data_IF_569757548337
#
_entry.id   IF_569757548337
#
_cell.length_a   1.000
_cell.length_b   1.000
_cell.length_c   1.000
_cell.angle_alpha   90.00
_cell.angle_beta   90.00
_cell.angle_gamma   90.00
#
_symmetry.space_group_name_H-M   'P 1'
#
loop_
_entity.id
_entity.type
_entity.pdbx_description
1 polymer ?
#
# COMPACT_ATOMS: atom_id res chain seq x y z
N UNK A 1 13.78 16.48 5.15
CA UNK A 1 12.96 17.08 4.46
C UNK A 1 12.31 15.77 3.55
N UNK A 2 11.44 15.55 2.91
CA UNK A 2 10.98 15.07 2.30
C UNK A 2 11.16 15.40 1.21
N UNK A 3 11.86 15.00 -0.38
CA UNK A 3 11.76 16.04 -1.57
C UNK A 3 10.39 15.32 -2.43
N UNK A 4 10.03 16.24 -2.85
CA UNK A 4 8.78 16.40 -3.64
C UNK A 4 8.71 15.06 -4.73
N UNK A 5 9.89 14.62 -4.78
CA UNK A 5 10.10 13.17 -5.75
C UNK A 5 9.56 11.95 -5.00
N UNK A 6 10.30 12.25 -3.57
CA UNK A 6 9.76 11.11 -2.33
C UNK A 6 8.32 11.29 -1.83
N UNK A 7 7.79 12.15 -2.13
CA UNK A 7 6.00 12.42 -1.93
C UNK A 7 5.55 11.83 -3.13
N UNK A 8 5.73 11.68 -4.46
CA UNK A 8 5.37 10.96 -5.07
C UNK A 8 5.16 9.84 -5.31
N UNK A 9 6.19 8.86 -4.68
CA UNK A 9 5.91 7.88 -4.52
C UNK A 9 6.08 6.94 -2.97
N UNK A 10 5.31 8.11 -2.47
CA UNK A 10 5.09 7.70 -0.88
C UNK A 10 3.29 7.05 -0.76
N UNK A 11 3.44 5.71 0.05
CA UNK A 11 2.24 5.62 0.25
C UNK A 11 1.53 5.34 1.77
N UNK A 12 0.97 5.99 2.47
CA UNK A 12 0.47 6.31 3.78
C UNK A 12 -0.86 4.99 4.12
N UNK A 13 -0.70 3.80 4.68
CA UNK A 13 -1.06 2.58 4.95
C UNK A 13 -1.52 2.50 6.76
N UNK A 14 -2.69 2.97 6.32
CA UNK A 14 -3.55 2.81 7.59
C UNK A 14 -4.30 1.61 7.77
N UNK A 15 -4.38 1.07 8.99
CA UNK A 15 -4.84 -0.38 9.11
C UNK A 15 -5.71 -0.30 9.83
N UNK A 16 -7.09 -0.55 9.93
CA UNK A 16 -8.55 -0.54 10.93
C UNK A 16 -8.35 -1.39 11.55
N UNK A 17 -8.49 -2.53 11.04
CA UNK A 17 -8.55 -4.50 11.23
C UNK A 17 -7.61 -5.15 10.57
N UNK A 18 -7.27 -6.18 11.51
CA UNK A 18 -6.63 -6.95 11.11
C UNK A 18 -7.41 -8.76 11.53
N UNK A 19 -7.36 -9.61 10.48
CA UNK A 19 -8.34 -10.93 10.83
C UNK A 19 -7.68 -11.74 9.98
N UNK A 20 -6.86 -13.01 10.39
CA UNK A 20 -6.41 -14.05 9.69
C UNK A 20 -6.53 -13.85 8.35
N UNK A 21 -5.10 -12.90 8.59
CA UNK A 21 -4.33 -12.40 7.08
C UNK A 21 -4.89 -11.64 6.49
N UNK A 22 -5.62 -10.65 6.97
CA UNK A 22 -6.76 -9.82 6.11
C UNK A 22 -7.22 -8.71 6.88
N UNK A 23 -6.28 -8.15 6.21
CA UNK A 23 -6.25 -6.22 6.32
C UNK A 23 -7.25 -5.22 6.12
N UNK A 24 -8.15 -4.30 6.65
CA UNK A 24 -8.83 -3.52 5.87
C UNK A 24 -8.22 -2.01 6.42
N UNK A 25 -8.59 -1.10 5.81
CA UNK A 25 -8.01 0.27 6.31
C UNK A 25 -7.98 0.92 4.73
N UNK A 26 -7.25 1.94 5.06
CA UNK A 26 -7.05 3.37 3.64
C UNK A 26 -5.69 2.98 3.17
N UNK A 27 -5.49 3.51 1.99
CA UNK A 27 -4.23 3.54 1.63
C UNK A 27 -4.21 5.26 1.17
N UNK A 28 -2.95 6.44 0.96
CA UNK A 28 -3.32 7.32 0.17
C UNK A 28 -1.75 7.58 -0.27
N UNK A 29 -1.62 8.19 -1.37
CA UNK A 29 -0.55 8.72 -2.00
C UNK A 29 -0.82 10.08 -1.57
N UNK A 30 0.56 10.27 -0.56
CA UNK A 30 0.83 11.50 -0.11
C UNK A 30 0.88 12.57 -1.09
N UNK A 31 1.17 12.71 -1.94
CA UNK A 31 1.70 13.76 -3.06
C UNK A 31 0.18 14.81 -2.82
N UNK A 32 -0.80 13.96 -3.52
CA UNK A 32 -1.76 14.51 -4.07
C UNK A 32 -3.36 14.18 -3.54
N UNK A 33 -3.18 13.56 -2.23
CA UNK A 33 -3.95 12.90 -0.94
C UNK A 33 -4.80 12.03 -1.77
N UNK A 34 -4.31 11.16 -2.73
CA UNK A 34 -5.54 10.15 -3.49
C UNK A 34 -5.36 9.25 -2.58
N UNK A 35 -6.20 8.89 -2.04
CA UNK A 35 -7.22 7.69 -0.71
C UNK A 35 -7.92 6.89 -0.95
N UNK A 36 -8.09 5.64 -0.63
CA UNK A 36 -8.58 4.23 -1.44
C UNK A 36 -8.96 3.48 -0.07
N UNK A 37 -9.83 3.18 -0.06
CA UNK A 37 -10.26 1.75 1.00
C UNK A 37 -10.11 0.27 0.63
N UNK A 38 -9.39 -0.40 1.13
CA UNK A 38 -8.73 -1.47 0.76
C UNK A 38 -9.75 -2.77 1.93
N UNK A 39 -10.15 -3.46 1.35
CA UNK A 39 -10.31 -4.75 2.30
C UNK A 39 -9.71 -6.29 2.10
N UNK A 40 -8.35 -6.10 1.50
CA UNK A 40 -8.05 -7.08 1.93
C UNK A 40 -6.45 -6.69 0.77
N UNK A 41 -5.35 -7.70 1.02
CA UNK A 41 -4.22 -7.18 0.61
C UNK A 41 -4.04 -7.05 -0.81
N UNK A 42 -4.78 -7.79 -1.85
CA UNK A 42 -4.68 -7.60 -2.98
C UNK A 42 -5.38 -6.34 -3.25
N UNK A 43 -6.67 -6.01 -2.72
CA UNK A 43 -7.01 -4.36 -2.80
C UNK A 43 -5.79 -3.42 -2.48
N UNK A 44 -5.63 -3.94 -1.27
CA UNK A 44 -4.32 -2.43 -1.19
C UNK A 44 -3.77 -2.56 -2.09
N UNK A 45 -2.97 -4.03 -2.79
CA UNK A 45 -1.56 -3.45 -3.80
C UNK A 45 -2.13 -3.53 -5.10
N UNK A 46 -3.19 -3.65 -5.80
CA UNK A 46 -4.02 -3.42 -6.57
C UNK A 46 -4.29 -2.08 -6.85
N UNK A 47 -4.92 -1.40 -6.02
CA UNK A 47 -5.03 0.24 -5.81
C UNK A 47 -3.77 0.62 -5.64
N UNK A 48 -3.19 0.51 -5.15
CA UNK A 48 -1.82 1.15 -5.33
C UNK A 48 -1.30 1.51 -6.30
N UNK A 49 -0.89 0.09 -7.29
CA UNK A 49 -0.73 0.02 -8.66
C UNK A 49 -1.71 0.88 -9.72
N UNK A 50 -2.84 0.89 -9.80
CA UNK A 50 -3.73 1.18 -10.34
C UNK A 50 -3.31 3.05 -10.31
N UNK A 51 -3.13 3.81 -9.06
CA UNK A 51 -2.96 5.21 -8.87
C UNK A 51 -1.79 5.53 -9.44
N UNK A 52 -0.07 4.87 -9.42
CA UNK A 52 0.53 4.84 -10.07
C UNK A 52 0.64 4.75 -11.53
N UNK A 53 -0.24 3.77 -11.60
CA UNK A 53 -0.50 3.82 -13.29
C UNK A 53 -0.88 4.82 -13.98
N UNK A 54 -1.96 5.50 -13.52
CA UNK A 54 -2.56 6.69 -13.96
C UNK A 54 -1.57 7.96 -14.31
N UNK A 55 -0.81 8.08 -12.94
CA UNK A 55 0.42 9.23 -12.86
C UNK A 55 1.60 8.88 -13.91
N UNK A 56 2.10 7.78 -14.18
CA UNK A 56 2.35 7.50 -15.62
C UNK A 56 3.68 8.13 -16.05
N UNK A 57 4.36 9.01 -15.07
CA UNK A 57 5.28 9.69 -15.18
C UNK A 57 6.90 9.28 -14.15
N UNK A 58 6.15 8.80 -13.23
CA UNK A 58 7.64 8.39 -12.40
C UNK A 58 7.97 7.33 -12.22
N UNK A 59 7.42 6.16 -12.76
CA UNK A 59 8.03 4.58 -13.01
C UNK A 59 7.78 4.45 -14.33
N UNK A 60 9.32 2.93 -14.40
CA UNK A 60 8.89 2.25 -15.58
C UNK A 60 8.04 1.54 -14.93
N UNK A 61 7.03 0.82 -16.48
CA UNK A 61 5.90 0.04 -16.33
C UNK A 61 6.50 -0.88 -15.58
N UNK A 62 5.30 -1.53 -14.39
CA UNK A 62 5.78 -2.88 -14.52
C UNK A 62 4.33 -4.00 -14.42
N UNK A 63 3.39 -3.64 -13.40
CA UNK A 63 2.43 -4.20 -13.98
C UNK A 63 1.41 -3.85 -15.19
N UNK A 64 1.92 -2.62 -15.78
CA UNK A 64 1.04 -2.81 -17.12
C UNK A 64 1.84 -3.68 -18.23
N UNK A 65 2.21 -4.46 -18.04
CA UNK A 65 2.90 -6.01 -19.01
C UNK A 65 2.34 -6.86 -18.40
N UNK A 66 1.63 -6.73 -17.46
CA UNK A 66 0.53 -7.87 -17.03
C UNK A 66 -0.47 -8.43 -17.84
N UNK A 67 -1.06 -9.39 -18.29
CA UNK A 67 -2.42 -9.55 -18.58
C UNK A 67 -3.26 -9.77 -17.89
N UNK A 68 -4.38 -8.88 -18.44
CA UNK A 68 -5.81 -8.71 -17.60
C UNK A 68 -6.50 -9.16 -18.37
N UNK A 69 -7.21 -10.17 -18.03
CA UNK A 69 -8.79 -10.06 -18.14
C UNK A 69 -9.44 -9.00 -19.14
N UNK A 70 -10.01 -8.91 -19.95
CA UNK A 70 -10.56 -8.18 -21.07
C UNK A 70 -12.20 -8.40 -20.88
N UNK A 71 -12.66 -7.46 -19.51
CA UNK A 71 -14.04 -7.98 -19.31
C UNK A 71 -15.28 -6.72 -19.51
N UNK A 72 -15.08 -5.97 -20.76
CA UNK A 72 -15.84 -4.71 -21.18
C UNK A 72 -15.30 -3.69 -20.05
N UNK A 73 -16.08 -2.67 -20.33
CA UNK A 73 -16.18 -1.25 -19.81
C UNK A 73 -16.34 -1.37 -18.18
N UNK A 74 -15.48 -2.30 -17.61
CA UNK A 74 -15.74 -2.63 -16.11
C UNK A 74 -15.45 -1.18 -15.29
N UNK A 75 -16.08 -0.54 -14.72
CA UNK A 75 -15.30 0.55 -14.11
C UNK A 75 -15.41 0.15 -12.74
N UNK A 76 -14.13 0.16 -11.73
CA UNK A 76 -14.38 -0.58 -11.14
C UNK A 76 -15.17 0.33 -10.11
N UNK A 77 -16.18 -0.31 -9.41
CA UNK A 77 -17.25 0.38 -8.63
C UNK A 77 -16.57 1.01 -7.14
N UNK A 78 -15.05 -0.03 -6.98
CA UNK A 78 -14.40 0.37 -5.26
C UNK A 78 -14.13 1.56 -5.34
N UNK A 79 -13.99 2.84 -6.04
CA UNK A 79 -12.92 3.95 -5.90
C UNK A 79 -14.00 5.04 -5.06
N UNK A 80 -13.97 4.31 -4.29
CA UNK A 80 -14.24 5.67 -2.84
C UNK A 80 -13.03 6.41 -2.57
N UNK A 81 -13.71 8.40 -2.66
CA UNK A 81 -12.31 8.81 -2.38
C UNK A 81 -12.94 9.04 -0.58
N UNK A 82 -11.58 8.40 -0.12
CA UNK A 82 -11.87 8.76 1.19
C UNK A 82 -10.56 9.76 1.51
N UNK A 83 -11.04 10.29 2.79
CA UNK A 83 -10.59 11.71 3.02
C UNK A 83 -9.06 11.34 4.17
N UNK A 84 -7.77 11.94 3.57
CA UNK A 84 -7.08 11.78 3.96
C UNK A 84 -6.90 11.28 5.45
N UNK A 85 -6.03 10.43 5.74
CA UNK A 85 -5.82 10.01 7.66
C UNK A 85 -4.10 10.22 7.30
N UNK A 86 -3.82 10.23 8.92
CA UNK A 86 -2.52 9.86 9.08
C UNK A 86 -2.26 8.70 10.23
N UNK A 87 -3.33 8.08 10.74
CA UNK A 87 -3.29 7.21 11.41
C UNK A 87 -4.05 6.03 11.37
N UNK A 88 -3.55 5.04 11.50
CA UNK A 88 -5.19 3.49 11.31
C UNK A 88 -5.20 3.32 12.77
N UNK A 89 -6.06 2.24 13.31
CA UNK A 89 -6.50 1.88 14.56
C UNK A 89 -5.38 0.91 14.58
N UNK A 90 -5.29 0.15 14.06
CA UNK A 90 -4.36 -1.25 14.43
C UNK A 90 -2.82 -0.38 14.16
N UNK A 91 -2.27 -0.16 13.12
CA UNK A 91 -1.07 0.50 12.41
C UNK A 91 -1.03 1.05 11.44
N UNK A 92 -0.28 2.04 11.66
CA UNK A 92 0.33 2.87 10.30
C UNK A 92 1.29 2.46 9.87
N UNK A 93 1.89 2.57 8.25
CA UNK A 93 2.46 2.42 7.69
C UNK A 93 2.60 3.03 6.48
N UNK A 94 4.09 3.52 6.45
CA UNK A 94 4.45 4.58 5.04
C UNK A 94 5.93 3.48 4.41
N UNK A 95 5.27 3.46 2.42
CA UNK A 95 5.53 2.75 2.09
C UNK A 95 6.51 3.41 0.85
N UNK A 96 7.42 3.82 0.98
CA UNK A 96 8.57 4.62 -0.54
C UNK A 96 8.61 3.49 -1.37
N UNK A 97 8.22 3.72 -2.50
CA UNK A 97 8.62 3.02 -4.08
C UNK A 97 9.67 3.54 -4.26
N UNK A 98 10.81 2.84 -4.28
CA UNK A 98 12.05 3.11 -5.28
C UNK A 98 11.78 3.15 -6.79
N UNK A 99 11.32 1.44 -7.00
CA UNK A 99 11.52 0.76 -8.68
C UNK A 99 10.19 0.15 -8.67
N UNK A 100 9.68 0.29 -9.81
CA UNK A 100 8.36 -1.20 -10.38
C UNK A 100 8.90 -1.70 -11.44
N UNK A 101 10.48 -1.98 -11.68
CA UNK A 101 10.44 -2.67 -12.79
C UNK A 101 10.43 -4.32 -13.19
N UNK A 102 9.56 -4.69 -14.28
CA UNK A 102 9.38 -6.08 -14.52
C UNK A 102 8.43 -6.79 -13.39
N UNK A 103 7.17 -6.03 -13.19
CA UNK A 103 6.57 -6.14 -12.45
C UNK A 103 6.73 -6.44 -10.90
N UNK A 104 8.07 -6.01 -10.50
CA UNK A 104 8.74 -6.16 -9.34
C UNK A 104 8.61 -5.19 -8.34
N UNK A 105 8.00 -4.99 -7.23
CA UNK A 105 7.87 -3.15 -6.37
C UNK A 105 9.42 -3.45 -5.06
N UNK A 106 10.31 -2.46 -5.62
CA UNK A 106 11.17 -2.61 -5.03
C UNK A 106 10.97 -1.17 -3.70
N UNK A 107 11.67 -1.00 -2.34
CA UNK A 107 11.32 0.21 -1.86
C UNK A 107 11.21 -0.12 0.09
N UNK A 108 11.35 1.33 0.38
CA UNK A 108 11.27 0.65 1.77
C UNK A 108 9.56 0.89 2.88
N UNK A 109 9.75 0.02 3.62
CA UNK A 109 8.34 0.52 4.49
C UNK A 109 8.94 0.54 6.02
N UNK A 110 8.17 1.33 6.56
CA UNK A 110 7.95 1.98 7.59
C UNK A 110 6.83 1.74 8.62
N UNK A 111 7.12 1.25 10.06
CA UNK A 111 5.90 1.09 10.75
C UNK A 111 5.83 1.79 11.56
N UNK A 112 5.63 2.97 11.79
CA UNK A 112 5.37 4.03 12.58
C UNK A 112 5.07 4.47 13.86
N UNK A 113 3.98 3.23 14.12
CA UNK A 113 4.26 3.27 15.68
C UNK A 113 5.41 2.49 16.30
N UNK A 114 6.50 1.29 15.78
CA UNK A 114 7.31 1.26 15.92
C UNK A 114 8.42 1.96 15.47
N UNK A 115 8.85 2.62 14.57
CA UNK A 115 9.46 3.42 14.03
C UNK A 115 10.32 1.99 13.51
N UNK A 116 10.08 1.03 12.88
CA UNK A 116 10.68 0.23 12.17
C UNK A 116 10.79 0.93 10.86
N UNK A 117 11.73 0.06 10.72
CA UNK A 117 11.81 0.70 8.81
C UNK A 117 12.50 -0.95 8.41
N UNK A 118 11.77 -1.05 6.91
CA UNK A 118 12.85 -2.33 6.28
C UNK A 118 12.98 -2.36 4.93
N UNK A 119 13.39 -2.59 4.21
CA UNK A 119 13.75 -3.33 2.50
C UNK A 119 13.19 -3.97 2.36
N UNK A 120 12.29 -4.11 1.36
CA UNK A 120 11.57 -5.12 0.17
C UNK A 120 12.03 -5.16 -1.21
N UNK A 121 12.17 -6.28 -1.72
CA UNK A 121 12.42 -6.41 -3.41
C UNK A 121 11.42 -6.68 -3.98
N UNK A 122 10.15 -7.18 -3.55
CA UNK A 122 9.18 -7.79 -4.19
C UNK A 122 8.04 -7.37 -3.34
N UNK A 123 7.01 -7.30 -4.06
CA UNK A 123 5.25 -7.30 -3.72
C UNK A 123 5.36 -8.49 -2.57
N UNK A 124 5.57 -9.53 -3.04
CA UNK A 124 5.83 -11.04 -1.93
C UNK A 124 6.01 -10.45 -0.76
N UNK A 125 7.97 -9.96 -0.68
CA UNK A 125 8.18 -9.30 0.38
C UNK A 125 7.67 -8.53 1.53
N UNK A 126 6.92 -7.45 0.09
CA UNK A 126 5.85 -6.53 1.38
C UNK A 126 5.04 -6.66 1.91
N UNK A 127 4.27 -8.09 1.01
CA UNK A 127 3.19 -8.69 1.52
C UNK A 127 3.57 -9.36 3.25
N UNK A 128 4.90 -9.74 3.26
CA UNK A 128 5.25 -10.21 4.03
C UNK A 128 5.53 -10.33 5.30
N UNK A 129 6.33 -8.75 5.27
CA UNK A 129 6.79 -7.83 6.40
C UNK A 129 5.16 -7.23 6.94
N UNK A 130 4.54 -7.05 5.90
CA UNK A 130 3.09 -6.33 6.69
C UNK A 130 2.50 -7.37 7.31
N UNK A 131 2.36 -8.41 6.86
CA UNK A 131 2.02 -9.58 7.34
C UNK A 131 2.01 -9.88 8.77
N UNK A 132 3.47 -9.90 8.96
CA UNK A 132 4.51 -10.13 10.11
C UNK A 132 4.21 -9.34 11.21
N UNK A 133 3.81 -7.60 10.85
CA UNK A 133 4.09 -6.51 11.42
C UNK A 133 2.12 -6.48 12.10
N UNK A 134 1.68 -6.92 10.90
CA UNK A 134 0.14 -7.00 11.64
C UNK A 134 -0.39 -8.60 12.61
N UNK A 135 0.23 -9.16 12.45
CA UNK A 135 0.37 -10.57 13.53
C UNK A 135 0.61 -9.96 14.60
N UNK A 136 1.85 -9.32 14.72
CA UNK A 136 2.59 -9.26 15.98
C UNK A 136 1.79 -8.13 16.95
N UNK A 137 1.18 -7.13 16.26
CA UNK A 137 0.16 -6.16 16.79
C UNK A 137 -1.08 -7.12 17.38
N UNK A 138 -1.89 -8.03 16.49
CA UNK A 138 -2.53 -8.87 17.16
C UNK A 138 -2.51 -9.51 17.91
N UNK A 139 -1.18 -10.52 18.07
CA UNK A 139 -0.99 -11.63 19.41
C UNK A 139 -0.65 -10.20 20.82
N UNK A 140 -0.13 -9.37 20.90
CA UNK A 140 -0.09 -8.56 21.96
C UNK A 140 -1.77 -8.26 22.48
N UNK A 141 -2.50 -8.06 21.44
CA UNK A 141 -3.92 -7.40 21.77
C UNK A 141 -4.53 -8.53 22.64
N UNK A 142 -4.00 -9.86 22.06
CA UNK A 142 -5.24 -10.88 22.36
C UNK A 142 -4.65 -11.29 24.10
N UNK A 143 -3.39 -11.08 24.25
CA UNK A 143 -2.51 -10.71 25.78
C UNK A 143 -2.93 -10.16 26.40
N UNK A 144 -4.06 -8.92 26.40
CA UNK A 144 -3.79 -8.05 27.30
C UNK A 144 -5.19 -8.74 27.99
#
# INVERSE_FOLDING_TARGET
MIVREELNKTVLICVDSYYEHVPIGDACILFDENCFRFNSLSQLIIGINNRFDLDNNNFPQSFTHLKKFRVGSEQDGSSYTVRPRHKGRVATFSILLICRQNSSWQGQITWLEKRKKENFRSVLELIMILDSALSTVNNLNTNS
#
